data_IF_443364052468
#
_entry.id   IF_443364052468
#
_cell.length_a   1.000
_cell.length_b   1.000
_cell.length_c   1.000
_cell.angle_alpha   90.00
_cell.angle_beta   90.00
_cell.angle_gamma   90.00
#
_symmetry.space_group_name_H-M   'P 1'
#
loop_
_entity.id
_entity.type
_entity.pdbx_description
1 polymer ?
#
# COMPACT_ATOMS: atom_id res chain seq x y z
N UNK A 1 1.25 -0.95 7.64
CA UNK A 1 0.33 -0.09 7.71
C UNK A 1 -0.80 -0.69 7.47
N UNK A 2 -1.37 -1.34 8.96
CA UNK A 2 -2.87 -2.05 9.30
C UNK A 2 -3.80 -0.81 8.81
N UNK A 3 -4.35 -0.74 7.37
CA UNK A 3 -5.70 0.02 7.62
C UNK A 3 -7.02 -1.75 7.76
N UNK A 4 -7.26 -2.03 8.77
CA UNK A 4 -8.09 -2.15 8.84
C UNK A 4 -9.30 -1.55 9.27
N UNK A 5 -10.50 -1.50 8.59
CA UNK A 5 -11.20 -0.10 9.83
C UNK A 5 -12.07 -0.81 11.02
N UNK A 6 -10.53 -0.53 12.14
CA UNK A 6 -11.16 -0.91 13.23
C UNK A 6 -12.68 -0.05 14.25
N UNK A 7 -13.37 -0.10 14.71
CA UNK A 7 -14.42 0.25 15.03
C UNK A 7 -13.97 1.74 15.51
N UNK A 8 -14.87 2.50 15.54
CA UNK A 8 -14.88 3.80 16.13
C UNK A 8 -14.79 3.33 17.66
N UNK A 9 -13.60 3.99 18.30
CA UNK A 9 -13.00 3.88 20.14
C UNK A 9 -14.16 4.64 20.55
N UNK A 10 -14.95 3.86 21.36
CA UNK A 10 -15.80 4.41 22.44
C UNK A 10 -15.26 5.52 22.93
N UNK A 11 -16.19 6.27 23.14
CA UNK A 11 -16.22 7.53 24.12
C UNK A 11 -15.62 7.12 25.24
N UNK A 12 -14.38 8.07 25.43
CA UNK A 12 -13.54 8.10 26.95
C UNK A 12 -12.13 6.75 26.57
N UNK A 13 -12.49 6.19 25.48
CA UNK A 13 -11.26 5.84 24.92
C UNK A 13 -9.36 6.33 24.84
N UNK A 14 -8.49 5.82 25.75
CA UNK A 14 -7.52 6.25 25.27
C UNK A 14 -6.54 5.85 24.54
N UNK A 15 -5.45 5.64 23.78
CA UNK A 15 -4.23 5.32 23.17
C UNK A 15 -3.49 5.90 23.51
N UNK A 16 -2.16 4.93 23.74
CA UNK A 16 -0.85 5.69 24.32
C UNK A 16 0.32 5.33 23.56
N UNK A 17 0.85 6.20 22.94
CA UNK A 17 1.85 5.74 21.89
C UNK A 17 3.24 6.36 22.74
N UNK A 18 4.19 5.71 22.38
CA UNK A 18 5.53 5.63 23.45
C UNK A 18 6.58 5.52 22.27
N UNK A 19 7.20 6.53 22.01
CA UNK A 19 8.50 6.55 20.95
C UNK A 19 9.94 6.63 21.79
N UNK A 20 10.83 5.94 21.74
CA UNK A 20 11.50 5.90 22.29
C UNK A 20 13.00 7.65 21.26
N UNK A 21 13.48 8.30 22.28
CA UNK A 21 14.37 9.07 21.85
C UNK A 21 15.25 8.53 20.97
N UNK A 22 15.70 9.69 19.71
CA UNK A 22 16.38 8.96 18.57
C UNK A 22 15.48 7.94 17.57
N UNK A 23 14.40 7.88 17.65
CA UNK A 23 13.18 7.17 16.72
C UNK A 23 12.61 8.11 15.77
N UNK A 24 12.98 8.22 14.91
CA UNK A 24 12.30 9.45 14.14
C UNK A 24 10.64 8.90 13.53
N UNK A 25 9.83 9.64 14.14
CA UNK A 25 8.57 9.32 14.24
C UNK A 25 8.03 10.09 13.98
N UNK A 26 6.49 10.60 13.10
CA UNK A 26 5.92 10.82 12.39
C UNK A 26 4.41 10.48 13.27
N UNK A 27 4.07 11.43 13.98
CA UNK A 27 2.55 11.15 14.56
C UNK A 27 1.84 12.19 14.22
N UNK A 28 0.54 12.08 14.05
CA UNK A 28 -0.70 13.14 13.63
C UNK A 28 -1.91 12.71 14.42
N UNK A 29 -2.71 13.37 14.96
CA UNK A 29 -3.57 13.04 16.06
C UNK A 29 -4.38 14.13 15.44
N UNK A 30 -5.70 13.73 14.60
CA UNK A 30 -6.42 15.10 13.79
C UNK A 30 -8.43 14.41 14.20
N UNK A 31 -8.90 15.00 13.70
CA UNK A 31 -10.49 15.13 13.62
C UNK A 31 -11.40 15.67 14.63
N UNK A 32 -12.74 15.85 14.81
CA UNK A 32 -13.27 16.72 15.55
C UNK A 32 -13.75 15.50 16.95
N UNK A 33 -13.88 15.76 18.30
CA UNK A 33 -13.90 14.92 19.47
C UNK A 33 -12.79 14.19 19.83
N UNK A 34 -11.32 14.78 19.38
CA UNK A 34 -10.30 13.62 19.67
C UNK A 34 -9.15 14.91 20.54
N UNK A 35 -8.83 14.56 21.61
CA UNK A 35 -8.00 15.20 22.48
C UNK A 35 -6.73 14.89 22.62
N UNK A 36 -5.72 15.35 21.99
CA UNK A 36 -4.08 15.21 22.44
C UNK A 36 -3.22 15.84 23.30
N UNK A 37 -2.48 15.27 23.97
CA UNK A 37 -1.57 15.17 24.78
C UNK A 37 0.10 14.23 24.73
N UNK A 38 1.03 15.91 24.67
CA UNK A 38 2.49 15.14 24.58
C UNK A 38 3.72 15.41 25.46
N UNK A 39 4.10 14.23 26.01
CA UNK A 39 4.95 14.27 26.99
C UNK A 39 5.92 13.55 26.49
N UNK A 40 7.53 14.20 27.35
CA UNK A 40 8.66 13.99 27.31
C UNK A 40 9.65 13.48 28.34
N UNK A 41 10.36 12.61 28.63
CA UNK A 41 11.35 12.12 29.25
C UNK A 41 12.40 12.25 29.15
N UNK A 42 13.73 11.60 29.50
CA UNK A 42 14.97 11.58 28.93
C UNK A 42 14.79 9.83 28.00
N UNK A 43 13.78 9.02 28.03
CA UNK A 43 14.00 7.80 27.09
C UNK A 43 12.77 7.52 26.01
N UNK A 44 12.06 8.71 26.73
CA UNK A 44 10.96 8.32 25.15
C UNK A 44 9.96 9.65 25.14
N UNK A 45 9.23 9.60 24.25
CA UNK A 45 8.18 11.01 23.85
C UNK A 45 7.20 10.49 24.21
N UNK A 46 6.08 10.28 24.59
CA UNK A 46 4.73 9.81 24.68
C UNK A 46 3.66 10.71 24.22
N UNK A 47 3.06 10.17 23.42
CA UNK A 47 1.53 10.62 22.49
C UNK A 47 0.08 10.08 23.69
N UNK A 48 -0.48 10.75 23.54
CA UNK A 48 -1.78 10.63 24.16
C UNK A 48 -3.15 10.81 23.75
N UNK A 49 -4.01 9.97 23.16
CA UNK A 49 -5.08 10.47 22.40
C UNK A 49 -6.52 9.93 23.07
N UNK A 50 -7.34 10.62 23.24
CA UNK A 50 -8.48 10.54 24.08
C UNK A 50 -9.27 10.88 23.34
N UNK A 51 -10.54 9.61 22.65
CA UNK A 51 -11.72 9.70 21.87
C UNK A 51 -12.52 10.55 23.23
N UNK A 52 -13.40 11.86 22.39
CA UNK A 52 -14.53 11.94 23.35
C UNK A 52 -15.78 11.29 22.78
N UNK A 53 -17.06 11.87 23.20
CA UNK A 53 -18.23 11.85 22.25
C UNK A 53 -18.12 11.79 20.42
N UNK A 54 -18.71 11.16 19.80
CA UNK A 54 -18.97 11.46 18.42
C UNK A 54 -19.37 11.79 17.91
N UNK A 55 -18.85 12.65 17.10
CA UNK A 55 -19.11 14.03 16.16
C UNK A 55 -19.84 13.89 14.98
N UNK A 56 -21.29 14.19 15.01
CA UNK A 56 -21.57 13.99 13.92
C UNK A 56 -20.59 14.65 12.99
N UNK A 57 -21.07 13.63 11.57
CA UNK A 57 -20.17 14.04 10.14
C UNK A 57 -20.72 15.43 9.64
N UNK A 58 -19.95 16.19 9.65
CA UNK A 58 -20.34 17.77 9.02
C UNK A 58 -20.97 17.41 7.74
N UNK A 59 -20.32 16.44 7.23
CA UNK A 59 -20.24 16.55 5.44
C UNK A 59 -20.73 15.14 5.47
N UNK A 60 -22.18 14.92 4.91
CA UNK A 60 -22.94 13.59 4.40
C UNK A 60 -22.21 12.96 3.54
N UNK A 61 -21.72 13.84 2.26
CA UNK A 61 -21.06 12.88 1.20
C UNK A 61 -19.29 12.30 1.24
N UNK A 62 -19.22 12.79 2.98
CA UNK A 62 -17.66 11.99 3.20
C UNK A 62 -18.16 11.01 4.28
N UNK A 63 -17.51 9.77 3.67
CA UNK A 63 -17.58 8.96 5.24
C UNK A 63 -17.57 9.01 6.52
N UNK A 64 -17.86 8.45 7.67
CA UNK A 64 -17.48 9.28 8.58
C UNK A 64 -15.54 9.00 9.56
N UNK A 65 -15.56 7.47 8.27
CA UNK A 65 -14.15 7.41 8.86
C UNK A 65 -13.40 8.14 8.04
N UNK A 66 -13.80 9.42 6.80
CA UNK A 66 -12.56 10.23 7.24
C UNK A 66 -13.13 11.84 7.52
N UNK A 67 -13.73 11.75 8.00
CA UNK A 67 -14.20 13.25 9.07
C UNK A 67 -14.18 12.84 10.29
N UNK A 68 -13.52 11.70 10.69
CA UNK A 68 -14.00 11.03 12.29
C UNK A 68 -12.07 11.62 12.72
N UNK A 69 -12.08 11.09 14.08
CA UNK A 69 -10.62 11.32 15.13
C UNK A 69 -9.84 10.05 14.13
N UNK A 70 -8.85 10.49 13.93
CA UNK A 70 -7.63 9.33 13.62
C UNK A 70 -6.17 9.84 14.55
N UNK A 71 -5.78 8.85 14.18
CA UNK A 71 -4.04 8.79 14.65
C UNK A 71 -3.32 8.43 13.91
N UNK A 72 -2.26 8.72 13.17
CA UNK A 72 -1.50 8.27 12.14
C UNK A 72 -0.20 8.08 13.26
N UNK A 73 0.33 7.19 12.87
CA UNK A 73 1.48 6.98 13.56
C UNK A 73 2.81 6.28 11.92
N UNK A 74 3.75 6.92 11.39
CA UNK A 74 4.29 6.45 10.89
C UNK A 74 5.96 6.93 11.03
N UNK A 75 6.97 5.91 10.68
CA UNK A 75 8.64 6.15 10.20
C UNK A 75 9.12 7.21 9.09
N UNK A 76 7.66 6.71 7.90
CA UNK A 76 8.45 7.41 6.48
C UNK A 76 7.62 9.06 6.91
N UNK A 77 8.39 9.90 6.62
CA UNK A 77 7.86 11.62 6.86
C UNK A 77 7.25 11.68 5.19
N UNK A 78 7.29 11.04 4.11
CA UNK A 78 5.93 11.84 2.87
C UNK A 78 6.02 10.45 2.10
N UNK A 79 4.94 10.96 0.97
CA UNK A 79 4.43 9.72 0.20
C UNK A 79 6.00 9.54 -0.87
N UNK A 80 6.98 10.19 -1.04
CA UNK A 80 7.93 10.15 -1.78
C UNK A 80 8.86 8.96 -0.86
N UNK A 81 9.53 8.83 0.35
CA UNK A 81 9.79 8.35 1.01
C UNK A 81 8.98 6.84 0.73
N UNK A 82 7.87 6.56 0.78
CA UNK A 82 6.96 5.60 1.12
C UNK A 82 6.97 4.56 -0.26
N UNK A 83 7.15 5.45 -1.44
CA UNK A 83 7.61 5.20 -2.70
C UNK A 83 8.73 4.28 -3.07
N UNK A 84 10.07 5.32 -2.36
CA UNK A 84 10.77 4.66 -2.32
C UNK A 84 11.29 3.45 -1.63
N UNK A 85 10.93 3.33 -0.44
CA UNK A 85 11.10 2.21 0.55
C UNK A 85 9.90 1.03 -0.11
N UNK A 86 8.82 1.08 -0.83
CA UNK A 86 8.04 0.46 -1.45
C UNK A 86 8.87 -0.18 -2.89
N UNK A 87 9.30 0.77 -3.63
CA UNK A 87 10.26 0.42 -4.78
C UNK A 87 11.41 -0.68 -4.57
N UNK A 88 11.98 -0.05 -3.54
CA UNK A 88 13.09 -1.02 -3.12
C UNK A 88 13.14 -2.30 -3.07
N UNK A 89 11.52 -2.56 -2.12
CA UNK A 89 11.45 -3.71 -1.88
C UNK A 89 10.77 -4.45 -3.03
N UNK A 90 10.41 -3.77 -3.52
CA UNK A 90 9.24 -4.90 -5.22
C UNK A 90 10.48 -4.77 -5.87
N UNK A 91 11.35 -3.95 -6.30
CA UNK A 91 12.24 -4.38 -7.70
C UNK A 91 12.99 -5.85 -7.81
N UNK A 92 13.49 -6.29 -6.48
CA UNK A 92 13.96 -7.88 -6.74
C UNK A 92 13.27 -8.50 -7.22
N UNK A 93 11.29 -8.32 -7.35
CA UNK A 93 10.79 -9.00 -7.84
C UNK A 93 10.24 -9.25 -9.08
N UNK A 94 10.60 -7.79 -9.55
CA UNK A 94 10.22 -7.82 -11.37
C UNK A 94 11.55 -7.76 -11.67
N UNK A 95 12.43 -8.95 -11.75
CA UNK A 95 13.36 -9.70 -12.45
C UNK A 95 13.04 -10.11 -13.63
N UNK A 96 13.25 -9.93 -14.70
CA UNK A 96 13.32 -10.81 -15.96
C UNK A 96 14.19 -12.09 -16.13
N UNK A 97 13.45 -12.66 -15.92
CA UNK A 97 13.76 -14.47 -15.53
C UNK A 97 14.14 -14.74 -17.43
N UNK A 98 14.61 -15.93 -17.90
CA UNK A 98 14.31 -16.66 -19.14
C UNK A 98 12.50 -17.08 -19.18
N UNK A 99 12.04 -17.42 -18.06
CA UNK A 99 10.60 -17.57 -18.46
C UNK A 99 9.47 -16.50 -18.37
N UNK A 100 9.89 -15.35 -17.75
CA UNK A 100 9.17 -14.02 -18.23
C UNK A 100 9.86 -13.79 -19.16
N UNK A 101 11.05 -13.56 -19.93
CA UNK A 101 11.43 -13.46 -21.70
C UNK A 101 10.50 -14.26 -22.49
N UNK A 102 10.38 -15.75 -22.47
CA UNK A 102 9.97 -16.29 -23.29
C UNK A 102 8.51 -15.93 -23.20
N UNK A 103 7.65 -15.62 -22.24
CA UNK A 103 6.00 -15.81 -22.10
C UNK A 103 5.81 -14.21 -22.82
N UNK A 104 6.72 -13.36 -22.48
CA UNK A 104 6.65 -11.83 -23.60
C UNK A 104 6.63 -12.13 -24.73
N UNK A 105 7.45 -12.98 -25.29
CA UNK A 105 8.08 -13.23 -26.59
C UNK A 105 6.70 -13.68 -26.96
N UNK A 106 6.05 -14.37 -26.59
CA UNK A 106 4.72 -15.45 -27.12
C UNK A 106 3.34 -14.71 -27.21
N UNK A 107 3.54 -13.67 -25.91
CA UNK A 107 2.37 -12.89 -25.81
C UNK A 107 2.29 -11.75 -26.95
N UNK A 108 3.54 -11.25 -27.34
CA UNK A 108 3.64 -10.15 -28.63
C UNK A 108 4.39 -10.81 -29.72
N UNK A 109 4.25 -11.77 -29.99
CA UNK A 109 4.82 -12.60 -31.55
C UNK A 109 3.66 -11.91 -32.73
N UNK A 110 4.21 -11.31 -33.69
CA UNK A 110 3.89 -10.71 -34.70
C UNK A 110 3.44 -9.22 -34.05
N UNK A 111 3.81 -8.77 -33.36
CA UNK A 111 2.86 -7.65 -33.04
C UNK A 111 4.16 -6.55 -32.84
N UNK A 112 4.42 -5.57 -33.54
CA UNK A 112 5.37 -5.04 -33.96
C UNK A 112 5.03 -3.14 -33.02
N UNK A 113 4.24 -2.96 -33.04
CA UNK A 113 3.36 -1.46 -32.05
C UNK A 113 3.74 -1.69 -30.88
N UNK A 114 4.67 -1.20 -29.98
CA UNK A 114 4.67 -0.92 -28.85
C UNK A 114 3.34 -0.91 -27.61
N UNK A 115 2.68 0.18 -27.95
CA UNK A 115 1.41 0.33 -27.32
C UNK A 115 0.81 -0.84 -27.30
N UNK A 116 0.42 -1.86 -28.11
CA UNK A 116 -0.51 -2.86 -28.57
C UNK A 116 0.28 -3.85 -27.88
N UNK A 117 1.98 -3.98 -28.49
CA UNK A 117 2.74 -5.31 -26.59
C UNK A 117 1.81 -4.61 -25.45
N UNK A 118 1.98 -3.83 -24.68
CA UNK A 118 1.85 -3.08 -23.90
C UNK A 118 0.33 -3.63 -23.60
N UNK A 119 -0.50 -3.53 -24.08
CA UNK A 119 -2.11 -4.31 -24.58
C UNK A 119 -2.10 -5.24 -24.16
N UNK A 120 -1.60 -6.20 -24.96
CA UNK A 120 -2.00 -7.65 -25.22
C UNK A 120 -0.89 -8.17 -24.00
N UNK A 121 -0.21 -7.48 -23.56
CA UNK A 121 0.63 -8.27 -22.28
C UNK A 121 -0.32 -8.02 -20.83
N UNK A 122 -1.06 -6.65 -20.74
CA UNK A 122 -1.75 -6.37 -19.80
C UNK A 122 -3.46 -7.04 -19.90
N UNK A 123 -3.75 -7.48 -21.29
CA UNK A 123 -5.06 -8.39 -21.28
C UNK A 123 -4.52 -9.77 -20.69
N UNK A 124 -3.48 -10.53 -21.52
CA UNK A 124 -2.82 -11.71 -20.91
C UNK A 124 -2.95 -12.06 -19.48
N UNK A 125 -1.94 -10.95 -18.77
CA UNK A 125 -2.04 -10.66 -17.51
C UNK A 125 -3.57 -11.13 -17.32
N UNK A 126 -4.64 -9.79 -16.97
CA UNK A 126 -5.77 -10.49 -16.26
C UNK A 126 -6.37 -11.40 -16.66
N UNK A 127 -6.55 -11.73 -18.04
CA UNK A 127 -6.99 -13.63 -18.20
C UNK A 127 -6.56 -14.60 -17.87
N UNK A 128 -5.48 -14.54 -17.82
CA UNK A 128 -4.56 -15.76 -17.20
C UNK A 128 -3.52 -15.90 -15.85
N UNK A 129 -4.08 -14.62 -15.29
CA UNK A 129 -3.95 -15.18 -13.59
C UNK A 129 -5.27 -14.57 -13.34
N UNK A 130 -5.18 -15.26 -11.87
CA UNK A 130 -6.36 -15.54 -11.06
C UNK A 130 -6.49 -14.35 -9.84
N UNK A 131 -7.05 -13.63 -9.72
CA UNK A 131 -6.92 -12.72 -8.66
C UNK A 131 -7.55 -13.23 -6.98
N UNK A 132 -6.79 -13.61 -6.15
CA UNK A 132 -6.64 -14.46 -5.14
C UNK A 132 -6.45 -13.02 -4.19
N UNK A 133 -7.05 -13.16 -2.82
CA UNK A 133 -6.83 -12.09 -1.36
C UNK A 133 -6.51 -13.23 -0.53
N UNK A 134 -5.44 -13.19 0.14
CA UNK A 134 -5.11 -14.08 0.65
C UNK A 134 -4.78 -13.48 2.29
N UNK A 135 -5.53 -13.06 3.31
CA UNK A 135 -5.63 -12.39 3.75
C UNK A 135 -4.66 -13.36 5.46
N UNK A 136 -3.49 -12.82 5.33
CA UNK A 136 -2.36 -14.02 5.94
C UNK A 136 -2.25 -13.14 7.13
N UNK A 137 -3.11 -12.49 8.25
CA UNK A 137 -2.89 -11.79 9.31
C UNK A 137 -1.84 -10.31 9.13
N UNK A 138 -1.83 -9.86 10.39
CA UNK A 138 -1.06 -8.51 10.45
C UNK A 138 -0.07 -9.20 10.41
N UNK A 139 0.99 -8.20 9.20
CA UNK A 139 2.92 -7.90 8.93
C UNK A 139 2.95 -8.40 7.50
N UNK A 140 2.24 -8.94 6.83
CA UNK A 140 2.64 -9.86 5.29
C UNK A 140 1.94 -8.81 4.00
N UNK A 141 1.25 -7.42 4.80
CA UNK A 141 0.80 -6.51 3.87
C UNK A 141 1.97 -6.09 2.51
N UNK A 142 2.84 -6.22 2.80
CA UNK A 142 4.21 -5.42 1.73
C UNK A 142 4.74 -7.08 1.51
N UNK A 143 4.62 -8.14 2.09
CA UNK A 143 5.31 -9.08 1.13
C UNK A 143 5.05 -9.67 -0.42
N UNK A 144 6.03 -9.00 -0.87
CA UNK A 144 5.92 -9.69 -2.82
C UNK A 144 6.34 -10.74 -3.32
N UNK A 145 5.69 -11.40 -3.96
CA UNK A 145 5.87 -12.40 -4.56
C UNK A 145 6.59 -12.19 -5.82
N UNK A 146 7.87 -12.73 -6.26
CA UNK A 146 8.17 -12.89 -7.51
C UNK A 146 7.71 -12.89 -8.88
N UNK A 147 7.94 -12.10 -9.88
CA UNK A 147 7.15 -12.49 -11.11
C UNK A 147 6.95 -13.39 -11.81
N UNK A 148 8.21 -14.36 -11.41
CA UNK A 148 8.40 -15.69 -12.31
C UNK A 148 7.83 -16.89 -11.56
N UNK A 149 7.63 -16.58 -10.21
CA UNK A 149 6.60 -17.66 -9.29
C UNK A 149 5.32 -17.33 -9.46
N UNK A 150 4.81 -15.99 -10.01
CA UNK A 150 3.40 -15.32 -10.10
C UNK A 150 3.04 -15.70 -11.51
N UNK A 151 4.03 -16.04 -12.46
CA UNK A 151 3.69 -16.74 -13.51
C UNK A 151 3.81 -18.22 -13.75
N UNK A 152 4.31 -19.11 -12.79
CA UNK A 152 4.12 -20.29 -12.87
C UNK A 152 3.26 -21.10 -12.15
N UNK A 153 2.49 -20.21 -11.10
CA UNK A 153 1.66 -20.59 -10.34
C UNK A 153 0.59 -19.89 -10.62
N UNK A 154 0.51 -18.41 -11.62
CA UNK A 154 -1.21 -18.13 -12.34
C UNK A 154 -1.99 -17.83 -11.29
N UNK A 155 -2.04 -17.38 -10.15
CA UNK A 155 -2.58 -16.76 -8.91
C UNK A 155 -1.92 -15.28 -8.55
N UNK A 156 -2.28 -14.61 -7.44
CA UNK A 156 -1.86 -13.65 -6.88
C UNK A 156 -2.60 -12.30 -6.68
N UNK A 157 -2.64 -11.33 -5.87
CA UNK A 157 -3.11 -10.23 -5.49
C UNK A 157 -2.48 -8.93 -6.79
N UNK A 158 -3.56 -7.75 -6.26
CA UNK A 158 -2.67 -7.01 -6.90
C UNK A 158 -1.28 -6.30 -7.24
N UNK A 159 -0.98 -6.65 -5.80
CA UNK A 159 0.75 -6.22 -6.15
C UNK A 159 1.74 -7.58 -6.96
N UNK A 160 1.27 -8.39 -6.72
CA UNK A 160 1.36 -9.38 -7.63
C UNK A 160 1.35 -9.39 -8.88
N UNK A 161 0.27 -8.89 -9.26
CA UNK A 161 -0.69 -8.84 -10.80
C UNK A 161 0.50 -8.05 -11.70
N UNK A 162 0.48 -6.80 -10.93
CA UNK A 162 1.60 -5.48 -10.64
C UNK A 162 2.92 -5.78 -11.34
N UNK A 163 3.59 -6.91 -9.91
CA UNK A 163 4.95 -7.08 -10.26
C UNK A 163 5.23 -7.84 -11.95
N UNK A 164 3.90 -9.12 -11.89
CA UNK A 164 4.39 -9.45 -13.11
C UNK A 164 4.56 -8.75 -14.32
N UNK A 165 3.19 -7.96 -14.08
CA UNK A 165 2.95 -6.70 -15.70
C UNK A 165 4.51 -6.23 -16.09
N UNK A 166 5.16 -5.43 -14.94
CA UNK A 166 6.12 -4.78 -15.05
C UNK A 166 7.22 -5.66 -15.55
N UNK A 167 7.23 -6.41 -14.71
CA UNK A 167 8.53 -7.76 -15.20
C UNK A 167 8.27 -7.96 -16.87
N UNK A 168 7.20 -8.48 -17.49
CA UNK A 168 6.54 -8.53 -18.65
C UNK A 168 7.02 -7.74 -19.72
N UNK A 169 6.69 -6.65 -19.52
CA UNK A 169 6.73 -5.14 -20.19
C UNK A 169 8.46 -4.92 -20.08
N UNK A 170 9.00 -5.14 -19.26
CA UNK A 170 10.53 -5.05 -19.18
C UNK A 170 11.07 -6.17 -19.82
N UNK A 171 10.37 -7.13 -20.55
CA UNK A 171 11.20 -8.26 -21.21
C UNK A 171 10.81 -7.62 -22.52
N UNK A 172 10.29 -6.60 -22.58
CA UNK A 172 9.88 -5.85 -24.27
C UNK A 172 10.46 -4.48 -23.95
N UNK A 173 11.40 -4.49 -23.49
CA UNK A 173 11.95 -2.81 -22.93
C UNK A 173 10.86 -2.18 -23.01
N UNK A 174 9.90 -2.10 -22.08
CA UNK A 174 8.64 -1.31 -22.09
C UNK A 174 8.85 -0.25 -20.52
N UNK A 175 8.98 0.76 -20.52
CA UNK A 175 9.03 1.03 -19.04
C UNK A 175 7.82 1.10 -18.09
N UNK A 176 7.74 0.76 -16.92
CA UNK A 176 6.91 1.04 -16.48
C UNK A 176 7.20 0.93 -14.67
N UNK A 177 5.67 1.72 -13.98
CA UNK A 177 6.64 1.92 -12.82
C UNK A 177 5.40 1.29 -11.62
N UNK A 178 5.47 0.95 -10.63
CA UNK A 178 4.40 0.78 -9.45
C UNK A 178 3.98 1.68 -8.57
N UNK A 179 2.65 1.69 -8.93
CA UNK A 179 2.25 2.82 -8.11
C UNK A 179 1.18 2.65 -6.88
N UNK A 180 1.17 2.69 -5.38
CA UNK A 180 0.52 3.12 -4.38
C UNK A 180 -0.69 3.37 -4.80
N UNK A 181 -2.06 2.69 -4.44
CA UNK A 181 -2.69 2.91 -4.79
C UNK A 181 -4.31 3.25 -3.22
N UNK A 182 -4.58 4.22 -3.14
CA UNK A 182 -5.43 4.19 -1.79
C UNK A 182 -6.85 4.05 -2.71
N UNK A 183 -7.84 2.63 -2.00
CA UNK A 183 -9.10 2.97 -2.63
C UNK A 183 -9.91 3.27 -1.56
N UNK A 184 -10.61 4.36 -1.96
CA UNK A 184 -11.48 5.14 -1.40
C UNK A 184 -11.00 6.86 -1.50
N UNK A 185 -11.98 8.00 -1.05
CA UNK A 185 -11.35 8.39 -1.01
C UNK A 185 -10.35 9.39 -0.25
N UNK A 186 -9.46 10.21 -1.03
CA UNK A 186 -8.18 10.48 -0.73
C UNK A 186 -7.61 11.49 0.60
N UNK A 187 -7.88 11.66 1.63
CA UNK A 187 -7.49 12.26 2.16
C UNK A 187 -6.09 12.13 2.59
N UNK A 188 -5.59 13.54 2.37
CA UNK A 188 -4.34 13.80 3.34
C UNK A 188 -3.54 13.36 3.85
N UNK A 189 -2.22 13.10 3.49
CA UNK A 189 -1.06 12.39 4.46
C UNK A 189 -0.51 14.23 4.87
#
# INVERSE_FOLDING_TARGET
LADSPRPIPDAGSTYRIVVPRGMEVHVEITGDGISKSVTEDEASITYLATFGEPVEAKDKSRSATEQGPRIFVSTLRDYEELGEAYWAAAAPHVEVTPAIQAMADEITNGIDDRLKQAEAISLWVKKNIRYIIVHQGIGRDLSIVAADIVLRNRYGECKEHAVLLSALLAAKKIDSELVLIQLGDITSI
#
